data_IF_089433013253
#
_entry.id   IF_089433013253
#
_cell.length_a   1.000
_cell.length_b   1.000
_cell.length_c   1.000
_cell.angle_alpha   90.00
_cell.angle_beta   90.00
_cell.angle_gamma   90.00
#
_symmetry.space_group_name_H-M   'P 1'
#
loop_
_entity.id
_entity.type
_entity.pdbx_description
1 polymer ?
#
# COMPACT_ATOMS: atom_id res chain seq x y z
N UNK A 1 -12.91 -16.49 0.91
CA UNK A 1 -11.84 -16.36 1.94
C UNK A 1 -12.16 -16.17 3.36
N UNK A 2 -12.48 -16.40 4.03
CA UNK A 2 -13.02 -16.31 5.83
C UNK A 2 -13.14 -15.35 6.23
N UNK A 3 -11.99 -14.32 5.33
CA UNK A 3 -11.32 -12.39 5.65
C UNK A 3 -11.85 -11.60 4.65
N UNK A 4 -12.80 -12.27 3.84
CA UNK A 4 -13.18 -11.46 2.76
C UNK A 4 -14.06 -9.46 3.40
N UNK A 5 -13.57 -8.82 3.07
CA UNK A 5 -13.86 -7.49 3.40
C UNK A 5 -13.23 -7.24 5.21
N UNK A 6 -12.19 -7.78 5.16
CA UNK A 6 -11.55 -7.75 6.26
C UNK A 6 -10.06 -7.19 6.35
N UNK A 7 -10.01 -6.91 4.90
CA UNK A 7 -8.23 -7.25 4.51
C UNK A 7 -8.17 -5.80 4.18
N UNK A 8 -7.21 -4.89 4.63
CA UNK A 8 -6.49 -3.57 3.99
C UNK A 8 -5.38 -3.85 3.03
N UNK A 9 -5.10 -2.88 2.55
CA UNK A 9 -3.91 -3.21 1.72
C UNK A 9 -3.40 -1.59 1.09
N UNK A 10 -2.32 -1.97 0.75
CA UNK A 10 -1.47 -0.24 0.43
C UNK A 10 -2.00 0.34 -0.85
N UNK A 11 -2.65 1.56 -0.47
CA UNK A 11 -3.06 2.72 -1.85
C UNK A 11 -0.97 2.91 -2.36
N UNK A 12 -0.57 1.83 -2.78
CA UNK A 12 0.95 2.66 -3.29
C UNK A 12 0.98 1.35 -4.53
N UNK A 13 1.02 1.40 -5.86
CA UNK A 13 1.25 0.55 -6.61
C UNK A 13 2.43 -0.30 -6.56
N UNK A 14 3.83 0.35 -5.80
CA UNK A 14 4.83 -0.34 -5.96
C UNK A 14 4.86 -1.42 -4.59
N UNK A 15 4.73 -1.21 -3.58
CA UNK A 15 4.56 -2.18 -2.56
C UNK A 15 3.48 -3.33 -2.98
N UNK A 16 2.06 -2.39 -3.56
CA UNK A 16 1.11 -3.81 -4.20
C UNK A 16 1.60 -4.88 -5.03
N UNK A 17 2.33 -4.19 -6.02
CA UNK A 17 2.57 -5.00 -7.48
C UNK A 17 3.79 -5.92 -6.86
N UNK A 18 4.36 -5.50 -5.57
CA UNK A 18 5.50 -6.29 -4.73
C UNK A 18 5.20 -7.00 -4.47
N UNK A 19 3.89 -7.42 -3.71
CA UNK A 19 3.49 -8.23 -2.73
C UNK A 19 3.17 -9.56 -4.10
N UNK A 20 1.94 -9.00 -4.83
CA UNK A 20 1.50 -9.82 -5.83
C UNK A 20 2.55 -10.74 -6.24
N UNK A 21 3.74 -10.03 -7.11
CA UNK A 21 4.92 -10.58 -7.73
C UNK A 21 5.77 -11.80 -6.95
N UNK A 22 5.66 -11.28 -5.09
CA UNK A 22 6.23 -12.59 -4.84
C UNK A 22 5.04 -13.38 -4.50
N UNK A 23 3.89 -13.66 -4.10
CA UNK A 23 3.14 -14.59 -4.32
C UNK A 23 2.68 -15.09 -5.39
N UNK A 24 3.03 -14.60 -6.85
CA UNK A 24 3.78 -15.61 -8.06
C UNK A 24 4.99 -16.32 -8.39
N UNK A 25 6.42 -15.76 -7.14
CA UNK A 25 7.63 -16.37 -7.34
C UNK A 25 8.09 -15.30 -8.01
N UNK A 26 7.80 -14.43 -8.75
CA UNK A 26 8.82 -13.11 -9.12
C UNK A 26 9.27 -12.25 -8.35
N UNK A 27 10.46 -11.54 -9.17
CA UNK A 27 11.45 -10.43 -8.70
C UNK A 27 10.62 -9.17 -8.10
N UNK A 28 10.19 -8.87 -7.29
CA UNK A 28 9.90 -7.66 -7.31
C UNK A 28 10.31 -6.35 -7.69
N UNK A 29 11.26 -6.56 -8.90
CA UNK A 29 11.87 -5.58 -9.64
C UNK A 29 11.70 -5.77 -10.78
N UNK A 30 10.98 -6.98 -11.21
CA UNK A 30 11.21 -7.09 -13.07
C UNK A 30 10.04 -6.25 -13.51
N UNK A 31 10.94 -6.22 -15.46
CA UNK A 31 10.47 -5.43 -15.81
C UNK A 31 9.40 -5.69 -16.94
N UNK A 32 9.68 -7.34 -16.74
CA UNK A 32 8.75 -8.28 -17.78
C UNK A 32 7.54 -8.55 -17.87
N UNK A 33 6.56 -7.66 -19.06
CA UNK A 33 5.49 -7.12 -19.26
C UNK A 33 4.09 -8.49 -18.55
N UNK A 34 4.70 -10.12 -18.91
CA UNK A 34 3.76 -10.75 -19.08
C UNK A 34 3.78 -10.94 -17.50
N UNK A 35 4.60 -10.74 -16.60
CA UNK A 35 4.68 -11.28 -15.09
C UNK A 35 4.14 -9.80 -14.44
N UNK A 36 4.40 -8.63 -14.84
CA UNK A 36 3.23 -7.57 -14.26
C UNK A 36 1.59 -7.61 -14.78
N UNK A 37 1.18 -8.29 -16.17
CA UNK A 37 0.08 -8.54 -16.53
C UNK A 37 -0.17 -9.48 -15.24
N UNK A 38 0.33 -10.75 -14.94
CA UNK A 38 -0.07 -11.53 -14.24
C UNK A 38 -0.56 -10.86 -12.95
N UNK A 39 0.69 -10.35 -12.46
CA UNK A 39 0.62 -9.51 -11.00
C UNK A 39 -0.63 -8.66 -10.97
N UNK A 40 -1.47 -7.91 -12.24
CA UNK A 40 -1.96 -6.73 -12.21
C UNK A 40 -3.60 -7.92 -11.90
N UNK A 41 -3.65 -8.88 -12.85
CA UNK A 41 -5.08 -10.01 -12.54
C UNK A 41 -4.69 -10.49 -11.30
N UNK A 42 -3.79 -10.97 -10.20
CA UNK A 42 -4.04 -11.28 -9.01
C UNK A 42 -4.29 -9.87 -8.18
N UNK A 43 -3.79 -8.93 -8.36
CA UNK A 43 -4.71 -7.41 -7.74
C UNK A 43 -5.94 -7.39 -7.89
N UNK A 44 -6.42 -7.86 -9.08
CA UNK A 44 -7.89 -7.37 -9.80
C UNK A 44 -8.50 -8.85 -8.50
N UNK A 45 -8.23 -9.49 -8.55
CA UNK A 45 -8.67 -10.35 -7.86
C UNK A 45 -8.56 -10.40 -6.59
N UNK A 46 -7.89 -10.15 -5.89
CA UNK A 46 -7.39 -9.65 -4.50
C UNK A 46 -8.47 -8.30 -3.90
N UNK A 47 -8.83 -7.04 -4.95
CA UNK A 47 -9.42 -6.34 -5.06
C UNK A 47 -11.33 -6.73 -4.26
N UNK A 48 -11.87 -7.31 -5.24
CA UNK A 48 -12.79 -8.18 -4.86
C UNK A 48 -12.55 -8.82 -3.06
N UNK A 49 -11.88 -8.92 -2.34
CA UNK A 49 -11.72 -9.43 -0.97
C UNK A 49 -11.62 -8.19 -0.04
N UNK A 50 -10.95 -7.28 -0.19
CA UNK A 50 -10.15 -5.83 0.39
C UNK A 50 -11.58 -4.74 0.80
N UNK A 51 -11.04 -4.90 2.02
CA UNK A 51 -12.11 -3.63 2.31
C UNK A 51 -11.81 -2.51 1.93
N UNK A 52 -10.52 -1.82 2.26
CA UNK A 52 -9.69 -0.44 1.61
C UNK A 52 -8.38 -0.64 1.38
N UNK A 53 -7.89 0.26 0.25
CA UNK A 53 -6.73 0.97 0.23
C UNK A 53 -6.47 2.32 1.39
N UNK A 54 -5.44 1.83 1.96
CA UNK A 54 -4.82 2.72 3.27
C UNK A 54 -3.22 2.87 3.05
N UNK A 55 -3.04 3.75 3.63
CA UNK A 55 -1.24 4.70 4.04
C UNK A 55 -1.84 4.83 5.93
N UNK A 56 -1.15 6.06 6.26
CA UNK A 56 -1.60 5.72 7.86
C UNK A 56 -3.01 5.56 8.36
N UNK A 57 -4.40 5.73 7.62
CA UNK A 57 -5.15 5.18 8.34
C UNK A 57 -5.20 3.51 8.40
N UNK A 58 -4.27 2.93 8.64
CA UNK A 58 -4.00 1.23 8.72
C UNK A 58 -4.17 1.23 10.43
N UNK A 59 -3.43 2.64 11.10
CA UNK A 59 -3.21 2.97 12.47
C UNK A 59 -4.65 2.53 13.09
N UNK A 60 -5.79 3.82 13.13
CA UNK A 60 -6.95 3.41 14.06
C UNK A 60 -7.36 1.82 13.45
N UNK A 61 -7.73 1.68 12.44
CA UNK A 61 -8.05 0.66 11.38
C UNK A 61 -7.93 -0.92 12.19
N UNK A 62 -6.47 -1.54 12.42
CA UNK A 62 -5.79 -2.25 13.18
C UNK A 62 -5.86 -2.16 14.51
N UNK A 63 -5.21 -1.13 14.84
CA UNK A 63 -5.80 -1.19 16.79
C UNK A 63 -7.30 -1.17 17.15
N UNK A 64 -8.16 -0.84 16.33
CA UNK A 64 -9.29 -0.77 17.05
C UNK A 64 -10.29 -2.80 16.22
N UNK A 65 -9.25 -3.30 15.92
CA UNK A 65 -9.84 -4.33 14.98
C UNK A 65 -10.58 -4.72 14.18
N UNK A 66 -10.56 -2.98 13.29
CA UNK A 66 -11.74 -3.14 12.35
C UNK A 66 -11.69 -4.26 10.90
N UNK A 67 -10.14 -4.50 11.12
CA UNK A 67 -10.03 -5.16 9.96
C UNK A 67 -9.45 -6.51 9.91
N UNK A 68 -8.58 -7.96 9.91
CA UNK A 68 -8.11 -8.66 10.49
C UNK A 68 -6.76 -9.47 9.64
N UNK A 69 -6.57 -8.84 8.47
CA UNK A 69 -4.97 -8.55 7.83
C UNK A 69 -4.87 -7.24 7.04
N UNK A 70 -3.81 -6.77 7.47
CA UNK A 70 -2.72 -5.67 6.42
C UNK A 70 -1.45 -6.15 6.42
N UNK A 71 -0.77 -5.97 5.19
CA UNK A 71 0.27 -5.67 4.72
C UNK A 71 0.80 -4.04 4.90
N UNK A 72 2.01 -4.35 6.17
CA UNK A 72 2.36 -2.96 6.75
C UNK A 72 4.14 -2.81 7.04
N UNK A 73 4.59 -2.19 7.52
CA UNK A 73 6.19 -2.23 7.58
C UNK A 73 6.41 -2.39 9.16
N UNK A 74 7.39 -2.93 9.04
CA UNK A 74 7.80 -3.93 10.21
C UNK A 74 7.65 -3.03 11.61
N UNK A 75 8.29 -1.56 11.67
CA UNK A 75 8.28 -0.28 12.45
C UNK A 75 7.16 -0.36 12.49
N UNK A 76 5.72 0.07 12.01
CA UNK A 76 4.59 0.59 12.26
C UNK A 76 3.96 -0.23 12.85
N UNK A 77 4.34 -1.55 12.94
CA UNK A 77 3.73 -2.92 13.20
C UNK A 77 3.77 -2.81 14.71
N UNK A 78 5.38 -2.86 15.20
CA UNK A 78 5.79 -2.96 16.50
C UNK A 78 4.66 -1.64 17.23
N UNK A 79 4.68 -0.29 16.51
CA UNK A 79 3.54 0.34 17.36
C UNK A 79 2.14 0.07 17.47
N UNK A 80 2.06 -0.15 16.41
CA UNK A 80 0.49 -0.81 16.53
C UNK A 80 0.16 -2.07 17.67
N UNK A 81 1.18 -3.06 17.87
CA UNK A 81 1.03 -4.40 18.57
C UNK A 81 1.33 -3.67 19.74
N UNK A 82 2.03 -2.50 20.55
CA UNK A 82 2.07 -1.63 21.27
C UNK A 82 0.91 -1.19 22.13
N UNK A 83 0.31 -0.64 21.22
CA UNK A 83 -1.74 -0.45 21.46
C UNK A 83 -2.63 -1.37 21.10
N UNK A 84 -2.05 -2.85 20.63
CA UNK A 84 -2.92 -3.52 20.43
C UNK A 84 -2.11 -4.94 20.27
N UNK A 85 -2.42 -5.56 21.69
CA UNK A 85 -1.52 -6.93 21.78
C UNK A 85 -2.35 -8.02 21.32
N UNK A 86 -3.29 -8.23 20.80
CA UNK A 86 -4.11 -9.28 19.89
C UNK A 86 -3.67 -8.88 18.17
N UNK A 87 -2.74 -8.15 18.17
CA UNK A 87 -2.00 -8.19 16.77
C UNK A 87 -0.44 -8.83 16.86
N UNK A 88 -0.06 -9.52 16.03
CA UNK A 88 0.68 -10.00 14.93
C UNK A 88 1.15 -9.57 13.84
N UNK A 89 2.79 -9.95 13.38
CA UNK A 89 3.47 -9.66 12.85
C UNK A 89 3.96 -10.82 11.67
N UNK A 90 4.28 -11.31 11.06
CA UNK A 90 5.02 -12.32 9.97
C UNK A 90 5.56 -11.80 8.79
N UNK A 91 6.51 -12.41 8.09
CA UNK A 91 7.13 -11.81 7.39
C UNK A 91 7.05 -12.97 6.61
N UNK A 92 6.16 -13.04 5.26
CA UNK A 92 5.86 -14.23 4.73
C UNK A 92 6.78 -15.32 3.98
N UNK A 93 6.22 -16.36 3.71
CA UNK A 93 7.62 -17.95 3.17
C UNK A 93 8.12 -17.23 1.70
N UNK A 94 7.32 -16.44 1.17
CA UNK A 94 7.86 -15.89 -0.45
C UNK A 94 8.67 -14.77 -0.03
N UNK A 95 9.15 -14.53 1.25
CA UNK A 95 9.65 -13.51 1.02
C UNK A 95 8.44 -11.89 1.26
N UNK A 96 9.95 -10.74 1.11
CA UNK A 96 9.06 -9.58 1.13
C UNK A 96 9.97 -8.13 0.75
N UNK A 97 9.62 -7.46 0.86
CA UNK A 97 10.45 -5.63 0.30
C UNK A 97 11.49 -5.64 1.41
N UNK A 98 12.71 -5.28 1.54
CA UNK A 98 13.59 -4.32 2.31
C UNK A 98 13.89 -3.46 1.98
N UNK A 99 13.46 -2.64 2.74
CA UNK A 99 13.49 -1.44 2.06
C UNK A 99 14.49 -0.28 3.90
N UNK A 100 15.67 0.66 2.84
CA UNK A 100 16.18 1.39 3.73
C UNK A 100 15.83 2.99 3.89
N UNK A 101 15.53 3.72 5.11
CA UNK A 101 15.20 5.09 5.16
C UNK A 101 16.24 5.99 5.20
N UNK A 102 16.21 6.73 4.69
CA UNK A 102 17.37 7.75 4.62
C UNK A 102 16.89 9.12 4.42
N UNK A 103 18.02 10.37 5.36
CA UNK A 103 18.09 11.40 5.24
C UNK A 103 18.30 12.20 4.12
N UNK A 104 18.27 12.77 3.32
CA UNK A 104 18.79 13.66 2.05
C UNK A 104 18.78 14.89 2.25
N UNK A 105 20.25 15.41 1.79
CA UNK A 105 19.55 16.99 1.01
C UNK A 105 19.81 17.57 -0.01
N UNK A 106 18.58 17.90 -0.33
CA UNK A 106 18.59 18.54 -1.69
C UNK A 106 19.60 19.37 -2.27
N UNK A 107 20.02 19.24 -3.50
CA UNK A 107 21.09 19.70 -3.88
C UNK A 107 21.20 21.71 -3.99
N UNK A 108 19.83 22.01 -3.89
CA UNK A 108 19.69 23.25 -4.00
C UNK A 108 19.28 24.01 -2.50
N UNK A 109 19.61 22.87 -1.65
CA UNK A 109 19.08 23.34 -0.35
C UNK A 109 20.16 24.35 0.09
N UNK A 110 19.97 25.57 0.97
CA UNK A 110 20.46 27.38 0.99
C UNK A 110 21.45 26.96 2.10
N UNK A 111 20.75 25.65 3.26
CA UNK A 111 21.26 25.37 4.30
C UNK A 111 22.02 24.23 4.33
N UNK A 112 22.87 23.74 3.71
CA UNK A 112 23.00 22.37 3.33
C UNK A 112 23.97 22.21 5.01
N UNK A 113 24.95 22.91 5.24
CA UNK A 113 25.69 22.50 6.70
C UNK A 113 24.78 22.68 7.88
N UNK A 114 24.03 23.23 8.00
CA UNK A 114 23.01 23.17 8.68
C UNK A 114 22.23 21.52 9.23
N UNK A 115 21.97 21.02 7.80
CA UNK A 115 21.21 20.23 7.30
C UNK A 115 21.97 19.07 7.46
N UNK A 116 23.70 19.25 7.61
CA UNK A 116 24.68 17.99 7.83
C UNK A 116 24.93 17.83 9.13
N UNK A 117 24.25 19.03 9.92
CA UNK A 117 24.65 18.64 11.44
C UNK A 117 23.77 18.01 11.82
N UNK A 118 22.52 18.46 11.52
CA UNK A 118 21.06 17.84 12.37
C UNK A 118 21.10 16.05 11.64
N UNK A 119 21.73 15.94 10.47
CA UNK A 119 21.79 14.31 10.51
C UNK A 119 23.14 14.12 11.69
N UNK A 120 24.18 14.63 11.80
CA UNK A 120 24.80 14.21 12.44
C UNK A 120 24.92 13.96 14.07
N UNK A 121 23.68 14.58 14.03
CA UNK A 121 23.00 15.18 15.37
C UNK A 121 22.13 13.58 15.75
N UNK A 122 21.31 13.52 14.90
CA UNK A 122 20.35 12.13 14.98
C UNK A 122 21.77 10.64 15.02
N UNK A 123 22.88 10.75 14.22
CA UNK A 123 23.74 9.57 14.23
C UNK A 123 24.37 9.67 15.92
N UNK A 124 24.44 10.38 16.59
CA UNK A 124 24.83 10.38 17.83
C UNK A 124 23.70 9.44 19.02
N UNK A 125 24.72 8.09 19.55
CA UNK A 125 24.69 7.17 19.75
C UNK A 125 23.15 7.40 21.27
N UNK A 126 23.22 7.99 21.63
CA UNK A 126 22.36 8.40 22.56
C UNK A 126 20.80 8.61 21.84
N UNK A 127 21.07 9.86 20.66
CA UNK A 127 19.67 10.30 20.25
C UNK A 127 19.44 9.51 19.13
N UNK A 128 20.39 8.34 18.64
CA UNK A 128 19.51 6.99 17.61
C UNK A 128 18.53 6.11 18.54
N UNK A 129 19.47 6.08 19.79
CA UNK A 129 18.87 4.92 20.27
C UNK A 129 17.44 5.70 20.62
N UNK A 130 17.44 6.53 21.43
CA UNK A 130 15.98 7.26 22.11
C UNK A 130 15.12 6.85 20.55
N UNK A 131 15.37 7.47 19.54
CA UNK A 131 15.02 7.27 18.31
C UNK A 131 14.17 6.43 17.61
N UNK A 132 15.01 5.37 18.03
CA UNK A 132 14.80 3.84 17.33
C UNK A 132 13.98 3.13 18.62
N UNK A 133 14.01 3.45 20.12
CA UNK A 133 13.08 3.15 20.99
C UNK A 133 11.56 3.84 20.59
N UNK A 134 11.71 4.87 19.92
CA UNK A 134 10.12 5.63 19.68
C UNK A 134 9.60 4.98 18.45
N UNK A 135 10.54 5.29 17.31
CA UNK A 135 9.86 4.80 16.23
C UNK A 135 9.76 3.35 15.92
N UNK A 136 10.13 2.00 16.88
CA UNK A 136 10.32 0.67 16.58
C UNK A 136 11.23 0.19 15.36
N UNK A 137 11.65 1.32 14.48
CA UNK A 137 12.34 0.42 13.87
C UNK A 137 13.77 -0.01 13.62
N UNK A 138 14.13 -0.81 12.65
CA UNK A 138 16.03 -1.44 13.24
C UNK A 138 16.47 0.06 13.28
N UNK A 139 17.73 -0.37 13.72
CA UNK A 139 19.17 0.57 13.57
C UNK A 139 20.28 -0.09 12.87
N UNK A 140 20.46 0.56 11.67
CA UNK A 140 21.68 0.02 10.95
C UNK A 140 23.23 0.54 11.78
N UNK A 141 22.61 1.08 13.20
CA UNK A 141 24.44 1.40 13.81
C UNK A 141 24.29 0.33 14.80
N UNK A 142 25.57 -0.92 14.90
CA UNK A 142 25.58 -1.77 15.23
C UNK A 142 25.87 -1.66 17.14
N UNK A 143 26.61 -0.50 17.28
CA UNK A 143 26.52 -0.18 18.59
C UNK A 143 25.30 0.36 19.44
N UNK A 144 24.27 0.83 18.32
CA UNK A 144 23.10 1.35 19.10
C UNK A 144 22.72 -0.47 19.30
N UNK A 145 22.56 -0.67 18.06
CA UNK A 145 21.78 -2.15 18.45
C UNK A 145 21.32 -3.30 19.52
N UNK A 146 23.32 -2.94 20.22
CA UNK A 146 23.84 -3.80 20.88
C UNK A 146 23.55 -2.73 22.57
N UNK A 147 22.62 -1.89 22.80
CA UNK A 147 21.93 -1.22 23.63
C UNK A 147 20.86 -1.28 23.99
N UNK A 148 20.12 -2.24 22.71
CA UNK A 148 18.59 -2.25 22.95
C UNK A 148 18.29 -3.52 23.82
N UNK A 149 17.18 -3.49 24.40
CA UNK A 149 16.80 -4.91 25.01
C UNK A 149 17.19 -6.31 24.43
N UNK A 150 17.32 -7.50 24.66
CA UNK A 150 17.82 -8.81 24.13
C UNK A 150 15.93 -9.04 23.49
N UNK A 151 15.10 -8.74 23.78
CA UNK A 151 13.75 -9.01 22.97
C UNK A 151 13.74 -8.18 21.80
N UNK A 152 14.01 -7.33 21.79
CA UNK A 152 13.85 -6.14 20.65
C UNK A 152 14.94 -6.74 19.84
N UNK A 153 16.04 -6.83 19.95
CA UNK A 153 17.30 -7.18 19.36
C UNK A 153 16.91 -8.47 18.61
N UNK A 154 15.96 -9.51 19.06
CA UNK A 154 15.53 -10.75 18.54
C UNK A 154 14.63 -10.30 17.94
N UNK A 155 13.49 -9.93 17.90
CA UNK A 155 11.97 -9.27 17.08
C UNK A 155 12.47 -9.54 15.67
N UNK A 156 11.07 -9.43 14.94
CA UNK A 156 10.69 -9.10 13.98
C UNK A 156 11.42 -7.78 13.40
N UNK A 157 11.67 -7.03 14.08
CA UNK A 157 12.46 -5.81 13.05
C UNK A 157 14.43 -6.07 12.98
N UNK A 158 14.45 -7.21 13.14
CA UNK A 158 15.91 -7.71 13.27
C UNK A 158 15.97 -8.98 12.49
N UNK A 159 15.50 -9.33 11.43
CA UNK A 159 15.19 -10.35 10.68
C UNK A 159 16.60 -11.13 10.66
N UNK A 160 16.66 -12.81 11.02
CA UNK A 160 17.73 -13.49 10.62
C UNK A 160 18.27 -13.68 9.05
N UNK A 161 19.00 -13.98 8.73
CA UNK A 161 19.51 -14.32 7.67
C UNK A 161 18.53 -15.30 6.30
N UNK A 162 18.20 -16.14 7.23
CA UNK A 162 16.77 -17.01 6.35
C UNK A 162 15.71 -15.94 5.89
N UNK A 163 15.43 -15.22 6.94
CA UNK A 163 14.06 -14.41 6.21
C UNK A 163 14.88 -13.18 5.50
N UNK A 164 16.31 -12.32 5.74
CA UNK A 164 16.52 -11.69 4.82
C UNK A 164 16.97 -12.19 2.83
N UNK A 165 17.59 -13.77 3.38
CA UNK A 165 17.44 -14.03 2.05
C UNK A 165 16.85 -14.48 0.59
N UNK A 166 15.12 -14.25 1.34
CA UNK A 166 14.13 -14.15 0.71
C UNK A 166 13.46 -12.74 0.40
N UNK A 167 14.06 -11.69 0.98
CA UNK A 167 13.81 -10.55 0.58
C UNK A 167 14.55 -9.84 -0.62
N UNK A 168 13.55 -8.69 -0.72
CA UNK A 168 14.38 -7.86 -1.95
C UNK A 168 14.42 -6.60 -1.59
N UNK A 169 15.18 -5.59 -1.88
CA UNK A 169 15.12 -4.73 -1.84
C UNK A 169 14.80 -3.66 -3.27
N UNK A 170 13.98 -2.91 -3.41
CA UNK A 170 13.53 -1.84 -4.60
C UNK A 170 14.39 -1.46 -5.02
N UNK A 171 14.58 -1.57 -6.48
CA UNK A 171 15.54 -0.75 -7.21
C UNK A 171 14.39 0.40 -8.06
N UNK A 172 15.11 1.45 -8.43
CA UNK A 172 14.34 2.16 -9.67
C UNK A 172 14.09 1.38 -10.95
N UNK A 173 12.87 1.09 -11.49
CA UNK A 173 12.94 0.56 -12.56
C UNK A 173 12.51 2.34 -13.66
N UNK A 174 12.68 1.46 -14.92
CA UNK A 174 12.71 2.66 -16.17
C UNK A 174 11.39 3.25 -15.89
N UNK A 175 11.26 4.42 -16.75
CA UNK A 175 10.40 4.99 -16.99
C UNK A 175 9.26 4.69 -17.49
N UNK A 176 9.16 3.58 -18.54
CA UNK A 176 8.50 2.90 -19.07
C UNK A 176 7.95 1.80 -18.13
N UNK A 177 8.42 1.11 -17.64
CA UNK A 177 7.78 -0.08 -16.44
C UNK A 177 7.10 0.85 -15.30
N UNK A 178 7.45 2.30 -15.12
CA UNK A 178 6.98 2.75 -13.75
C UNK A 178 5.68 3.51 -14.28
N UNK A 179 6.09 3.88 -15.61
CA UNK A 179 4.27 4.16 -16.26
C UNK A 179 3.36 3.27 -16.18
N UNK A 180 3.41 2.43 -16.69
CA UNK A 180 2.81 1.04 -16.88
C UNK A 180 2.14 0.46 -15.68
N UNK A 181 2.74 0.54 -14.75
CA UNK A 181 2.46 0.12 -13.50
C UNK A 181 1.73 1.34 -12.83
N UNK A 182 1.68 2.44 -13.24
CA UNK A 182 0.84 3.52 -12.20
C UNK A 182 -0.76 3.24 -13.17
N UNK A 183 -0.68 3.05 -14.56
CA UNK A 183 -1.86 2.94 -15.16
C UNK A 183 -2.39 1.96 -14.89
N UNK A 184 -1.74 0.40 -14.99
CA UNK A 184 -2.59 -0.70 -14.44
C UNK A 184 -2.96 -0.76 -12.81
N UNK A 185 -2.51 0.10 -12.38
CA UNK A 185 -3.07 0.09 -11.01
C UNK A 185 -4.24 1.23 -10.82
N UNK A 186 -4.12 1.97 -11.63
CA UNK A 186 -5.24 2.59 -11.89
C UNK A 186 -6.82 1.74 -12.41
N UNK A 187 -6.30 0.93 -13.24
CA UNK A 187 -6.96 -0.10 -13.46
C UNK A 187 -7.51 -1.05 -12.54
N UNK A 188 -6.29 -1.55 -11.59
CA UNK A 188 -7.07 -2.11 -10.21
C UNK A 188 -7.51 -1.32 -9.36
N UNK A 189 -7.43 -0.28 -9.32
CA UNK A 189 -8.36 0.19 -8.08
C UNK A 189 -9.75 0.58 -9.12
N UNK A 190 -10.01 0.65 -10.15
CA UNK A 190 -11.30 0.94 -10.43
C UNK A 190 -11.91 -0.39 -11.13
N UNK A 191 -11.64 -1.88 -10.86
CA UNK A 191 -12.05 -2.80 -11.04
C UNK A 191 -13.15 -3.68 -10.09
N UNK A 192 -13.78 -3.74 -10.86
CA UNK A 192 -15.42 -4.49 -10.00
C UNK A 192 -16.20 -2.87 -9.59
N UNK A 193 -15.62 -1.62 -9.65
CA UNK A 193 -16.49 -0.68 -9.68
C UNK A 193 -17.75 -0.03 -10.19
N UNK A 194 -17.90 -1.27 -11.43
CA UNK A 194 -19.13 -0.68 -12.28
C UNK A 194 -20.16 -1.13 -11.24
N UNK A 195 -20.85 -0.22 -10.64
CA UNK A 195 -21.99 -0.21 -9.97
C UNK A 195 -23.01 -0.23 -10.56
N UNK A 196 -23.89 -0.83 -10.30
CA UNK A 196 -25.61 -1.15 -10.22
C UNK A 196 -26.17 0.28 -10.28
N UNK A 197 -25.52 1.13 -9.54
CA UNK A 197 -25.77 2.52 -9.69
C UNK A 197 -25.60 2.72 -11.24
N UNK A 198 -24.74 2.88 -11.55
CA UNK A 198 -24.30 3.46 -12.98
C UNK A 198 -25.69 3.18 -13.85
N UNK A 199 -25.84 1.83 -13.80
CA UNK A 199 -26.51 0.96 -15.06
C UNK A 199 -27.99 1.55 -14.67
N UNK A 200 -28.18 1.68 -13.05
CA UNK A 200 -29.41 2.27 -12.82
C UNK A 200 -29.78 3.99 -13.58
N UNK A 201 -28.14 4.77 -13.08
CA UNK A 201 -28.50 5.68 -13.60
C UNK A 201 -29.07 6.24 -15.29
N UNK A 202 -28.19 5.25 -15.48
CA UNK A 202 -28.09 5.07 -17.04
C UNK A 202 -30.06 4.69 -17.78
N UNK A 203 -30.38 3.67 -17.17
CA UNK A 203 -31.19 3.23 -17.34
C UNK A 203 -32.86 4.19 -16.47
N UNK A 204 -32.63 4.74 -15.80
CA UNK A 204 -33.25 5.90 -15.35
C UNK A 204 -33.37 6.63 -16.48
N UNK A 205 -32.02 7.22 -16.47
CA UNK A 205 -32.00 7.81 -18.24
C UNK A 205 -32.74 7.90 -19.12
N UNK A 206 -32.53 7.24 -19.66
CA UNK A 206 -32.95 6.32 -20.73
C UNK A 206 -34.47 6.60 -20.83
N UNK A 207 -35.17 5.91 -19.81
CA UNK A 207 -36.47 5.99 -19.32
C UNK A 207 -37.00 7.56 -19.37
N UNK A 208 -36.45 8.41 -18.66
CA UNK A 208 -36.78 9.64 -18.98
C UNK A 208 -36.51 10.39 -20.32
N UNK A 209 -35.50 10.15 -20.84
CA UNK A 209 -35.75 10.75 -22.60
C UNK A 209 -36.87 9.99 -23.44
N UNK A 210 -37.24 8.79 -23.03
CA UNK A 210 -38.72 8.00 -23.90
C UNK A 210 -39.86 8.82 -23.22
N UNK A 211 -39.53 9.38 -22.12
CA UNK A 211 -41.04 9.85 -21.26
C UNK A 211 -41.03 11.24 -22.27
N UNK A 212 -39.95 12.08 -22.34
CA UNK A 212 -39.94 13.48 -23.29
C UNK A 212 -40.62 13.48 -24.70
N UNK A 213 -40.12 11.88 -25.58
CA UNK A 213 -40.35 12.13 -26.62
C UNK A 213 -42.17 11.95 -26.37
N UNK A 214 -42.28 10.87 -25.99
CA UNK A 214 -43.53 10.16 -25.71
C UNK A 214 -44.34 11.57 -25.38
N UNK A 215 -44.09 12.81 -24.58
CA UNK A 215 -44.75 13.66 -24.42
C UNK A 215 -44.85 14.48 -25.52
N UNK A 216 -43.55 14.87 -26.35
CA UNK A 216 -44.14 15.62 -27.42
C UNK A 216 -44.69 15.43 -28.45
N UNK A 217 -44.46 13.96 -28.74
CA UNK A 217 -45.50 12.88 -29.67
C UNK A 217 -46.92 13.22 -29.74
N UNK A 218 -47.17 13.11 -27.97
CA UNK A 218 -48.63 13.45 -27.43
C UNK A 218 -48.88 15.02 -27.59
N UNK A 219 -48.65 15.35 -27.53
CA UNK A 219 -48.68 16.97 -27.33
C UNK A 219 -48.71 17.57 -28.93
N UNK A 220 -47.86 17.05 -30.02
CA UNK A 220 -48.45 17.04 -31.41
C UNK A 220 -49.15 16.70 -31.78
N UNK A 221 -49.70 15.35 -31.62
CA UNK A 221 -50.64 15.39 -31.62
C UNK A 221 -52.26 15.88 -31.28
N UNK A 222 -52.47 16.19 -30.08
CA UNK A 222 -52.97 17.11 -29.79
C UNK A 222 -53.35 18.52 -30.14
N UNK A 223 -52.70 19.16 -30.62
CA UNK A 223 -52.28 19.98 -31.55
C UNK A 223 -53.06 20.20 -33.11
N UNK A 224 -52.51 18.81 -33.49
CA UNK A 224 -53.23 19.09 -34.85
C UNK A 224 -55.12 18.18 -34.67
N UNK A 225 -55.05 18.33 -33.87
CA UNK A 225 -56.65 17.72 -33.76
C UNK A 225 -58.26 18.81 -33.21
N UNK A 226 -57.74 20.23 -33.61
CA UNK A 226 -58.38 21.27 -33.37
C UNK A 226 -58.13 22.15 -34.39
#
# INVERSE_FOLDING_TARGET
>A
TNYAGQILMFNNPRDSYGIALKKLGYSQNTTNRDELDQATDELKKQKLLIQAYVMDEIFPKMTAGEAALAPYYAGDAVTMIGDNPDLDFVVPKEGTNRFVDAMVVPKSSPNKDLAEQFINFMLEEDVALANIEYIGYSTPMSNVKARLDEEVQNSFSYPDDEVLSRCETFVNLDEETTAYLQDSWTGVLSYGDSSIGDILFLAVFFLFLIGIVIYFTVKKHRNHTI
#
